data_IF_865413511841
#
_entry.id   IF_865413511841
#
_cell.length_a   1.000
_cell.length_b   1.000
_cell.length_c   1.000
_cell.angle_alpha   90.00
_cell.angle_beta   90.00
_cell.angle_gamma   90.00
#
_symmetry.space_group_name_H-M   'P 1'
#
loop_
_entity.id
_entity.type
_entity.pdbx_description
1 polymer ?
#
# COMPACT_ATOMS: atom_id res chain seq x y z
N UNK A 1 -13.94 -11.13 46.34
CA UNK A 1 -13.45 -11.79 44.98
C UNK A 1 -14.27 -10.79 43.90
N UNK A 2 -13.38 -10.10 43.15
CA UNK A 2 -13.96 -8.85 42.36
C UNK A 2 -13.98 -9.70 41.34
N UNK A 3 -14.35 -10.14 40.41
CA UNK A 3 -13.53 -10.31 39.15
C UNK A 3 -14.04 -9.43 38.08
N UNK A 4 -13.21 -8.78 37.82
CA UNK A 4 -12.92 -7.70 36.69
C UNK A 4 -13.04 -8.60 35.28
N UNK A 5 -14.28 -8.86 34.77
CA UNK A 5 -14.56 -9.19 33.39
C UNK A 5 -13.94 -7.78 32.56
N UNK A 6 -12.92 -7.97 32.41
CA UNK A 6 -12.44 -7.03 31.04
C UNK A 6 -13.32 -7.84 29.79
N UNK A 7 -14.37 -6.97 29.42
CA UNK A 7 -14.96 -7.17 27.75
C UNK A 7 -13.90 -6.99 27.25
N UNK A 8 -13.11 -8.16 26.41
CA UNK A 8 -12.43 -7.81 24.97
C UNK A 8 -13.28 -6.69 24.19
N UNK A 9 -13.19 -5.52 23.78
CA UNK A 9 -13.53 -4.61 22.72
C UNK A 9 -13.60 -5.30 21.54
N UNK A 10 -14.60 -5.79 21.46
CA UNK A 10 -14.76 -7.00 19.75
C UNK A 10 -14.59 -5.98 18.29
N UNK A 11 -14.37 -5.11 18.36
CA UNK A 11 -14.42 -4.12 17.49
C UNK A 11 -13.56 -3.17 17.69
N UNK A 12 -12.07 -3.30 17.55
CA UNK A 12 -11.31 -1.96 16.78
C UNK A 12 -11.94 -2.14 15.55
N UNK A 13 -12.58 -0.55 14.85
CA UNK A 13 -12.57 0.35 13.67
C UNK A 13 -11.09 0.96 13.25
N UNK A 14 -10.37 -0.27 12.69
CA UNK A 14 -9.06 -0.24 12.31
C UNK A 14 -9.14 0.67 11.25
N UNK A 15 -9.08 2.29 11.66
CA UNK A 15 -9.37 3.12 9.91
C UNK A 15 -7.84 3.59 10.17
N UNK A 16 -7.14 3.09 8.55
CA UNK A 16 -6.11 3.87 8.07
C UNK A 16 -5.88 4.97 7.49
N UNK A 17 -7.19 5.56 7.53
CA UNK A 17 -6.75 6.89 7.62
C UNK A 17 -6.59 8.09 8.24
N UNK A 18 -7.13 7.11 9.80
CA UNK A 18 -6.49 7.94 11.15
C UNK A 18 -5.34 7.62 11.44
N UNK A 19 -4.54 6.65 11.03
CA UNK A 19 -2.94 6.29 11.31
C UNK A 19 -2.00 6.68 10.12
N UNK A 20 -2.26 7.02 9.40
CA UNK A 20 -1.50 7.61 8.17
C UNK A 20 -1.68 9.44 8.37
N UNK A 21 -0.73 10.33 9.03
CA UNK A 21 -0.53 11.80 8.95
C UNK A 21 -0.89 11.85 7.79
N UNK A 22 -2.17 13.02 7.59
CA UNK A 22 -2.63 13.51 7.04
C UNK A 22 -1.33 14.13 5.51
N UNK A 23 -0.14 15.05 6.31
CA UNK A 23 0.90 15.63 5.95
C UNK A 23 2.19 14.95 5.30
N UNK A 24 1.27 13.04 5.29
CA UNK A 24 2.30 11.87 4.79
C UNK A 24 2.62 12.18 3.25
N UNK A 25 4.28 12.45 2.76
CA UNK A 25 4.73 12.47 1.49
C UNK A 25 3.98 11.48 0.18
N UNK A 26 3.57 10.66 0.99
CA UNK A 26 3.13 9.36 -0.03
C UNK A 26 2.02 9.87 -0.31
N UNK A 27 0.69 10.62 0.30
CA UNK A 27 -0.49 10.80 0.07
C UNK A 27 -0.69 12.13 -0.67
N UNK A 28 0.39 12.92 -0.35
CA UNK A 28 0.66 14.36 -1.30
C UNK A 28 1.15 13.02 -2.48
N UNK A 29 2.23 12.77 -2.51
CA UNK A 29 1.72 12.08 -4.04
C UNK A 29 0.66 11.46 -4.51
N UNK A 30 0.18 10.65 -4.29
CA UNK A 30 -1.24 9.64 -4.49
C UNK A 30 -1.98 10.96 -4.98
N UNK A 31 -2.22 12.21 -4.29
CA UNK A 31 -3.42 13.29 -4.87
C UNK A 31 -3.31 14.01 -6.09
N UNK A 32 -1.68 13.50 -6.47
CA UNK A 32 -1.01 14.25 -7.82
C UNK A 32 -1.17 12.88 -8.57
N UNK A 33 -1.07 11.46 -8.42
CA UNK A 33 -0.88 10.38 -9.26
C UNK A 33 -1.71 10.26 -9.85
N UNK A 34 -1.91 10.18 -11.22
CA UNK A 34 -2.69 9.76 -12.22
C UNK A 34 -2.29 8.58 -12.77
N UNK A 35 -2.93 7.07 -12.62
CA UNK A 35 -2.40 6.08 -13.03
C UNK A 35 -3.56 5.25 -13.44
N UNK A 36 -4.70 6.04 -14.01
CA UNK A 36 -6.11 5.41 -14.53
C UNK A 36 -5.87 4.94 -15.73
N UNK A 37 -5.23 5.46 -16.34
CA UNK A 37 -5.23 4.95 -17.78
C UNK A 37 -3.44 3.53 -17.86
N UNK A 38 -3.15 3.62 -17.39
CA UNK A 38 -1.82 2.80 -16.83
C UNK A 38 -2.25 1.13 -17.39
N UNK A 39 -3.15 0.39 -16.97
CA UNK A 39 -3.75 -0.38 -16.96
C UNK A 39 -4.14 -0.72 -18.46
N UNK A 40 -5.20 0.02 -18.84
CA UNK A 40 -5.10 -0.21 -20.50
C UNK A 40 -4.14 0.03 -21.52
N UNK A 41 -3.07 1.14 -21.14
CA UNK A 41 -2.03 1.12 -21.94
C UNK A 41 -1.14 -0.13 -21.98
N UNK A 42 -1.49 -0.71 -20.71
CA UNK A 42 -0.38 -1.97 -20.77
C UNK A 42 -1.16 -3.72 -20.95
N UNK A 43 -2.36 -2.86 -20.98
CA UNK A 43 -3.13 -4.46 -21.08
C UNK A 43 -2.55 -5.52 -22.65
N UNK A 44 -2.19 -4.94 -23.92
CA UNK A 44 -1.61 -5.78 -24.66
C UNK A 44 -0.41 -6.61 -24.18
N UNK A 45 0.25 -6.11 -23.35
CA UNK A 45 1.25 -6.63 -22.86
C UNK A 45 1.57 -7.96 -21.71
N UNK A 46 0.04 -8.03 -21.28
CA UNK A 46 -0.64 -9.04 -20.21
C UNK A 46 -0.40 -10.36 -20.69
N UNK A 47 0.13 -11.20 -19.97
CA UNK A 47 -0.14 -12.50 -21.04
C UNK A 47 -1.80 -13.25 -19.95
N UNK A 48 -2.53 -13.58 -21.31
CA UNK A 48 -3.85 -14.03 -20.92
C UNK A 48 -3.50 -15.68 -20.17
N UNK A 49 -2.18 -16.31 -20.29
CA UNK A 49 -1.90 -17.67 -19.60
C UNK A 49 -0.99 -17.33 -18.26
N UNK A 50 -0.84 -18.34 -17.79
CA UNK A 50 0.23 -18.01 -16.69
C UNK A 50 -0.27 -17.76 -15.28
N UNK A 51 0.83 -17.01 -14.71
CA UNK A 51 0.98 -16.64 -12.80
C UNK A 51 0.42 -15.02 -14.04
N UNK A 52 -1.01 -14.77 -12.91
CA UNK A 52 -0.63 -13.38 -13.27
C UNK A 52 0.03 -12.38 -12.47
N UNK A 53 0.45 -11.48 -13.58
CA UNK A 53 1.49 -10.33 -13.33
C UNK A 53 0.86 -9.28 -12.40
N UNK A 54 1.52 -9.01 -11.23
CA UNK A 54 1.21 -7.57 -10.37
C UNK A 54 0.71 -6.46 -11.20
N UNK A 55 -0.42 -5.90 -10.71
CA UNK A 55 -0.99 -4.87 -11.52
C UNK A 55 -0.36 -3.63 -11.22
N UNK A 56 -0.40 -2.58 -12.81
CA UNK A 56 0.95 -1.97 -13.02
C UNK A 56 1.47 -0.85 -12.10
N UNK A 57 0.06 -0.65 -11.35
CA UNK A 57 -0.43 0.77 -10.54
C UNK A 57 0.60 0.63 -9.39
N UNK A 58 0.24 -0.78 -8.86
CA UNK A 58 0.60 -0.88 -7.60
C UNK A 58 2.56 -1.43 -8.05
N UNK A 59 2.20 -1.54 -8.63
CA UNK A 59 4.32 -1.99 -9.09
C UNK A 59 4.87 -0.36 -9.40
N UNK A 60 3.89 0.62 -10.10
CA UNK A 60 4.79 1.71 -9.80
C UNK A 60 4.56 2.54 -8.79
N UNK A 61 3.85 2.80 -7.63
CA UNK A 61 3.53 2.82 -6.38
C UNK A 61 4.15 2.78 -5.47
N UNK A 62 4.91 1.26 -5.49
CA UNK A 62 6.29 0.85 -4.64
C UNK A 62 7.43 1.31 -5.24
N UNK A 63 7.61 1.30 -6.41
CA UNK A 63 9.04 2.06 -6.99
C UNK A 63 8.71 3.32 -6.36
N UNK A 64 7.87 4.08 -6.33
CA UNK A 64 8.23 5.62 -6.22
C UNK A 64 8.34 5.57 -4.18
N UNK A 65 7.96 5.20 -3.71
CA UNK A 65 8.51 4.32 -2.44
C UNK A 65 9.16 4.12 -1.85
N UNK A 66 10.12 3.26 -2.61
CA UNK A 66 11.61 3.07 -3.06
C UNK A 66 12.44 4.07 -3.41
N UNK A 67 11.84 4.68 -4.25
CA UNK A 67 12.93 6.21 -4.39
C UNK A 67 12.50 6.90 -3.67
N UNK A 68 11.00 6.95 -2.81
CA UNK A 68 11.46 8.36 -2.05
C UNK A 68 11.99 8.31 -0.82
N UNK A 69 12.17 6.80 -0.18
CA UNK A 69 12.93 6.09 0.90
C UNK A 69 13.94 5.77 0.54
N UNK A 70 14.70 6.17 -0.26
CA UNK A 70 16.38 5.31 -0.81
C UNK A 70 16.43 3.97 -0.50
N UNK A 71 15.32 3.54 -1.12
CA UNK A 71 15.56 1.50 -0.27
C UNK A 71 15.91 1.52 -1.97
N UNK A 72 16.64 0.61 -2.25
CA UNK A 72 17.23 0.55 -3.31
C UNK A 72 17.48 -1.32 -3.71
N UNK A 73 16.62 -2.01 -2.54
CA UNK A 73 16.63 -3.50 -2.79
C UNK A 73 14.82 -3.63 -2.42
N UNK A 74 14.81 -4.10 -4.27
CA UNK A 74 13.23 -4.89 -4.22
C UNK A 74 12.65 -5.75 -2.92
N UNK A 75 13.52 -6.39 -2.44
CA UNK A 75 12.83 -7.58 -1.67
C UNK A 75 12.60 -6.76 0.17
N UNK A 76 13.92 -5.77 0.60
CA UNK A 76 13.56 -4.83 1.36
C UNK A 76 12.42 -4.19 1.02
N UNK A 77 11.96 -3.61 -0.12
CA UNK A 77 10.61 -2.68 -0.37
C UNK A 77 9.66 -3.29 -0.48
N UNK A 78 8.97 -4.69 -0.46
CA UNK A 78 8.32 -5.66 -0.68
C UNK A 78 8.05 -5.93 0.86
N UNK A 79 9.28 -5.96 2.07
CA UNK A 79 8.90 -6.01 3.54
C UNK A 79 8.53 -4.91 3.64
N UNK A 80 9.09 -3.71 3.37
CA UNK A 80 8.63 -2.46 4.06
C UNK A 80 7.08 -2.10 4.09
N UNK A 81 6.87 -2.44 2.44
CA UNK A 81 5.46 -1.73 1.95
C UNK A 81 4.87 -3.04 2.59
N UNK A 82 4.80 -4.13 3.18
CA UNK A 82 3.84 -4.89 3.91
C UNK A 82 3.17 -4.78 5.10
N UNK A 83 4.50 -3.68 5.53
CA UNK A 83 4.40 -3.51 7.31
C UNK A 83 4.05 -2.19 7.34
N UNK A 84 3.48 -1.52 6.64
CA UNK A 84 4.04 0.13 7.06
C UNK A 84 2.32 0.15 6.02
N UNK A 85 1.49 0.83 6.95
CA UNK A 85 0.01 1.14 7.34
C UNK A 85 -0.12 2.71 6.16
N UNK A 86 0.83 3.16 6.02
CA UNK A 86 1.13 4.38 4.71
C UNK A 86 1.18 4.21 3.57
N UNK A 87 1.34 2.81 3.02
CA UNK A 87 1.72 2.58 1.49
C UNK A 87 0.39 1.82 1.24
N UNK A 88 -1.21 1.98 1.73
CA UNK A 88 -1.95 1.31 0.83
C UNK A 88 -2.98 2.36 1.08
#
# INVERSE_FOLDING_TARGET
>A
MGRQVEVAQLFYEFSLERHVPTGHLLRRIDEVLDLSWLRAELAPFYSCTGRPSIDPDLMIRKLLVGYCYGIRSERRLCDEVHLNLGYR
#
